data_IF_127268162682
#
_entry.id   IF_127268162682
#
_cell.length_a   1.000
_cell.length_b   1.000
_cell.length_c   1.000
_cell.angle_alpha   90.00
_cell.angle_beta   90.00
_cell.angle_gamma   90.00
#
_symmetry.space_group_name_H-M   'P 1'
#
loop_
_entity.id
_entity.type
_entity.pdbx_description
1 polymer ?
#
# COMPACT_ATOMS: atom_id res chain seq x y z
N UNK A 1 7.88 10.73 17.65
CA UNK A 1 8.23 10.32 16.22
C UNK A 1 9.08 10.97 15.04
N UNK A 2 9.79 10.50 14.38
CA UNK A 2 10.56 11.05 13.65
C UNK A 2 10.74 11.69 12.65
N UNK A 3 11.43 12.66 12.45
CA UNK A 3 10.86 13.47 11.18
C UNK A 3 10.62 13.14 9.86
N UNK A 4 11.21 12.02 9.60
CA UNK A 4 10.62 11.16 8.21
C UNK A 4 9.67 10.45 8.73
N UNK A 5 8.71 10.16 9.69
CA UNK A 5 7.55 9.61 9.24
C UNK A 5 6.48 10.52 9.29
N UNK A 6 6.13 11.72 9.46
CA UNK A 6 5.04 12.71 8.87
C UNK A 6 5.31 12.56 7.58
N UNK A 7 6.71 12.85 6.90
CA UNK A 7 7.16 12.94 5.18
C UNK A 7 6.62 11.86 4.21
N UNK A 8 7.04 10.62 4.99
CA UNK A 8 6.17 9.18 4.89
C UNK A 8 4.99 9.16 4.67
N UNK A 9 4.34 9.92 5.64
CA UNK A 9 2.54 9.84 5.34
C UNK A 9 1.97 10.44 4.57
N UNK A 10 2.72 11.75 4.51
CA UNK A 10 2.15 12.89 3.18
C UNK A 10 2.26 11.90 1.91
N UNK A 11 3.49 11.50 1.77
CA UNK A 11 3.77 11.31 0.35
C UNK A 11 2.81 9.81 0.11
N UNK A 12 2.60 8.71 1.14
CA UNK A 12 1.56 7.79 0.78
C UNK A 12 -0.33 8.80 0.80
N UNK A 13 -0.58 9.62 1.38
CA UNK A 13 -1.65 10.51 1.13
C UNK A 13 -1.69 10.86 -0.36
N UNK A 14 -0.76 11.30 -0.37
CA UNK A 14 -0.31 12.52 -1.77
C UNK A 14 -0.78 11.29 -2.97
N UNK A 15 0.48 9.90 -2.67
CA UNK A 15 -0.36 8.90 -3.66
C UNK A 15 -1.41 8.10 -4.22
N UNK A 16 -2.02 8.39 -2.66
CA UNK A 16 -3.32 7.65 -2.93
C UNK A 16 -4.08 8.64 -3.88
N UNK A 17 -4.27 9.80 -3.56
CA UNK A 17 -5.13 10.75 -4.01
C UNK A 17 -4.92 10.87 -5.34
N UNK A 18 -3.81 10.76 -5.82
CA UNK A 18 -3.02 10.50 -7.20
C UNK A 18 -3.88 9.56 -7.79
N UNK A 19 -3.35 8.31 -7.55
CA UNK A 19 -4.36 7.46 -8.05
C UNK A 19 -6.00 7.05 -8.04
N UNK A 20 -6.45 7.61 -7.18
CA UNK A 20 -8.08 8.45 -6.87
C UNK A 20 -8.64 8.97 -8.41
N UNK A 21 -7.63 9.72 -8.54
CA UNK A 21 -7.56 11.04 -9.67
C UNK A 21 -7.39 10.20 -11.00
N UNK A 22 -6.33 9.63 -11.25
CA UNK A 22 -5.97 8.78 -12.27
C UNK A 22 -7.36 7.46 -12.35
N UNK A 23 -7.99 7.29 -11.35
CA UNK A 23 -8.79 6.48 -11.11
C UNK A 23 -10.44 6.62 -12.35
N UNK A 24 -10.45 8.23 -11.92
CA UNK A 24 -11.91 8.64 -11.83
C UNK A 24 -11.54 9.13 -13.75
N UNK A 25 -10.45 9.21 -13.69
CA UNK A 25 -10.42 9.61 -15.23
C UNK A 25 -10.51 8.47 -16.26
N UNK A 26 -9.66 7.16 -15.36
CA UNK A 26 -9.79 5.93 -16.54
C UNK A 26 -11.31 5.59 -16.20
N UNK A 27 -12.24 5.64 -15.42
CA UNK A 27 -13.78 5.25 -15.34
C UNK A 27 -14.65 6.06 -15.98
N UNK A 28 -14.18 7.79 -16.48
CA UNK A 28 -15.34 8.11 -17.31
C UNK A 28 -14.78 7.47 -18.69
N UNK A 29 -13.62 6.76 -18.95
CA UNK A 29 -13.56 6.37 -20.42
C UNK A 29 -14.19 4.38 -20.29
N UNK A 30 -15.47 4.34 -21.57
CA UNK A 30 -16.01 3.44 -21.51
C UNK A 30 -15.03 1.88 -21.61
N UNK A 31 -14.09 2.19 -21.50
CA UNK A 31 -12.82 0.49 -21.93
C UNK A 31 -13.44 -0.24 -20.97
N UNK A 32 -13.63 -1.76 -21.59
CA UNK A 32 -14.01 -2.78 -19.85
C UNK A 32 -12.75 -2.82 -19.11
N UNK A 33 -12.49 -2.45 -18.46
CA UNK A 33 -11.11 -2.02 -17.57
C UNK A 33 -11.71 -3.56 -16.57
N UNK A 34 -10.78 -4.81 -16.65
CA UNK A 34 -11.24 -5.87 -15.84
C UNK A 34 -10.51 -5.18 -14.21
N UNK A 35 -12.09 -4.56 -13.90
CA UNK A 35 -11.67 -4.15 -12.31
C UNK A 35 -11.40 -5.07 -11.32
N UNK A 36 -11.83 -6.38 -11.59
CA UNK A 36 -11.58 -7.81 -10.55
C UNK A 36 -10.11 -8.17 -10.36
N UNK A 37 -9.52 -7.93 -11.60
CA UNK A 37 -7.91 -8.53 -11.79
C UNK A 37 -7.34 -7.31 -11.37
N UNK A 38 -7.62 -5.87 -11.93
CA UNK A 38 -6.65 -5.05 -11.01
C UNK A 38 -7.06 -4.83 -9.46
N UNK A 39 -8.25 -5.24 -8.84
CA UNK A 39 -7.91 -5.03 -7.25
C UNK A 39 -6.80 -6.11 -6.93
N UNK A 40 -7.05 -7.49 -7.45
CA UNK A 40 -5.80 -8.58 -7.46
C UNK A 40 -4.45 -8.54 -7.54
N UNK A 41 -4.51 -7.54 -8.99
CA UNK A 41 -3.05 -6.84 -8.81
C UNK A 41 -2.71 -5.87 -7.73
N UNK A 42 -3.45 -4.85 -7.77
CA UNK A 42 -3.19 -4.20 -6.57
C UNK A 42 -2.73 -4.72 -4.99
N UNK A 43 -3.53 -5.87 -4.37
CA UNK A 43 -3.48 -6.51 -3.72
C UNK A 43 -2.35 -7.16 -3.20
N UNK A 44 -1.82 -7.74 -4.79
CA UNK A 44 -0.19 -8.70 -4.67
C UNK A 44 0.40 -7.47 -4.98
N UNK A 45 0.52 -6.34 -5.55
CA UNK A 45 1.57 -5.36 -5.58
C UNK A 45 1.54 -4.81 -3.77
N UNK A 46 0.50 -4.53 -3.05
CA UNK A 46 0.49 -4.38 -1.09
C UNK A 46 1.50 -5.58 -0.88
N UNK A 47 1.02 -6.56 -1.16
CA UNK A 47 2.01 -7.55 -0.60
C UNK A 47 3.51 -7.14 -1.01
N UNK A 48 3.76 -7.67 -2.21
CA UNK A 48 5.07 -7.38 -2.64
C UNK A 48 5.65 -6.64 -1.73
N UNK A 49 5.46 -4.92 -1.86
CA UNK A 49 6.17 -4.25 -1.37
C UNK A 49 6.25 -4.32 -0.07
N UNK A 50 5.87 -4.95 0.69
CA UNK A 50 5.88 -5.10 2.72
C UNK A 50 6.67 -6.30 2.77
N UNK A 51 6.80 -7.15 1.63
CA UNK A 51 7.98 -8.58 2.18
C UNK A 51 9.25 -8.45 1.62
N UNK A 52 9.83 -9.34 2.36
CA UNK A 52 11.65 -9.73 2.11
C UNK A 52 11.69 -11.07 1.13
N UNK A 53 11.97 -10.85 0.01
CA UNK A 53 12.31 -11.33 -1.04
C UNK A 53 13.68 -11.51 -0.91
N UNK A 54 14.62 -12.50 -0.35
CA UNK A 54 15.71 -13.18 0.00
C UNK A 54 16.58 -12.41 0.94
N UNK A 55 17.43 -11.17 -0.01
CA UNK A 55 17.79 -9.79 0.61
C UNK A 55 17.63 -8.79 -0.03
N UNK A 56 16.11 -8.81 -0.69
CA UNK A 56 15.92 -7.96 -1.37
C UNK A 56 14.53 -7.45 -0.76
N UNK A 57 14.12 -5.81 -0.66
CA UNK A 57 12.87 -5.67 0.10
C UNK A 57 12.16 -4.57 -0.81
N UNK A 58 11.48 -4.73 -1.69
CA UNK A 58 10.96 -3.92 -2.86
C UNK A 58 10.56 -2.75 -2.36
N UNK A 59 9.75 -2.29 -1.76
CA UNK A 59 9.02 -1.45 -0.69
C UNK A 59 10.57 -0.55 -0.18
N UNK A 60 11.77 -1.26 0.35
CA UNK A 60 13.01 -0.13 0.69
C UNK A 60 13.54 0.46 -0.47
N UNK A 61 13.46 -0.19 -1.59
CA UNK A 61 13.77 0.05 -3.09
C UNK A 61 13.33 1.69 -3.31
N UNK A 62 11.92 1.51 -3.29
CA UNK A 62 10.93 2.04 -3.62
C UNK A 62 11.51 3.64 -3.13
N UNK A 63 11.20 3.70 -1.52
CA UNK A 63 11.81 4.34 -0.54
C UNK A 63 13.17 5.10 -1.25
N UNK A 64 14.47 4.37 -0.90
CA UNK A 64 15.62 5.24 -1.95
C UNK A 64 15.33 5.44 -3.01
N UNK A 65 14.59 5.47 -4.01
CA UNK A 65 14.49 6.31 -4.85
C UNK A 65 13.91 7.63 -4.83
N UNK A 66 13.04 7.64 -3.37
CA UNK A 66 12.88 9.26 -2.86
C UNK A 66 13.97 10.01 -2.16
N UNK A 67 15.09 9.22 -1.86
CA UNK A 67 15.65 10.02 -0.79
C UNK A 67 15.04 9.39 0.58
N UNK A 68 14.48 8.51 0.85
CA UNK A 68 13.59 8.36 2.33
C UNK A 68 14.14 6.90 2.99
N UNK A 69 14.61 6.98 4.00
CA UNK A 69 14.62 5.50 4.73
C UNK A 69 13.65 4.77 5.00
N UNK A 70 13.58 3.52 4.69
CA UNK A 70 12.73 2.69 5.03
C UNK A 70 12.29 2.33 6.35
N UNK A 71 13.28 2.22 7.72
CA UNK A 71 13.44 2.31 8.67
C UNK A 71 13.23 3.43 9.79
N UNK A 72 12.92 3.05 11.06
CA UNK A 72 12.50 4.35 11.99
C UNK A 72 14.05 4.70 12.40
N UNK A 73 14.75 3.78 12.71
CA UNK A 73 16.29 3.27 12.85
C UNK A 73 17.10 3.43 11.64
N UNK A 74 17.59 4.12 10.65
CA UNK A 74 18.44 4.02 9.49
C UNK A 74 20.06 3.56 9.66
N UNK A 75 20.33 3.94 11.02
CA UNK A 75 21.62 3.70 11.31
C UNK A 75 21.93 1.89 11.02
N UNK A 76 21.64 1.20 11.30
CA UNK A 76 21.26 -0.26 12.28
C UNK A 76 20.15 -0.90 11.48
N UNK A 77 18.89 -0.06 10.68
CA UNK A 77 17.63 -0.48 9.88
C UNK A 77 16.94 -1.16 11.03
N UNK A 78 16.72 -1.07 12.33
CA UNK A 78 15.73 -0.88 13.44
C UNK A 78 14.85 -0.30 13.68
N UNK A 79 14.03 -1.19 14.45
CA UNK A 79 12.99 0.18 14.80
C UNK A 79 11.94 -0.24 13.80
N UNK A 80 10.87 0.83 13.54
CA UNK A 80 9.61 0.16 12.42
C UNK A 80 10.06 0.70 11.31
N UNK A 81 9.82 -0.65 10.44
CA UNK A 81 9.92 -0.48 9.38
C UNK A 81 8.41 0.20 8.13
N UNK A 82 9.08 1.37 8.03
CA UNK A 82 8.27 2.00 7.08
C UNK A 82 7.20 1.55 6.10
N UNK A 83 8.20 0.48 5.39
CA UNK A 83 7.90 0.10 3.35
C UNK A 83 6.54 -0.62 4.15
N UNK A 84 6.00 -1.20 5.30
CA UNK A 84 4.42 -1.74 5.54
C UNK A 84 3.31 -0.07 4.88
N UNK A 85 4.02 0.75 5.43
CA UNK A 85 2.98 2.33 5.75
C UNK A 85 2.87 2.20 4.02
N UNK A 86 3.88 2.37 3.13
CA UNK A 86 4.05 2.52 1.68
C UNK A 86 2.88 1.04 0.86
N UNK A 87 2.64 0.32 1.21
CA UNK A 87 2.04 -0.81 0.93
C UNK A 87 0.20 -0.44 1.02
N UNK A 88 0.07 0.75 1.94
CA UNK A 88 -1.26 0.70 1.91
C UNK A 88 -1.74 2.01 0.42
N UNK A 89 -0.89 2.84 -0.20
CA UNK A 89 -1.08 2.79 -1.77
C UNK A 89 -1.69 2.15 -2.67
N UNK A 90 -1.37 0.67 -2.27
CA UNK A 90 -2.18 -0.56 -3.35
C UNK A 90 -3.08 -1.32 -2.69
N UNK A 91 -3.16 -1.16 -1.11
CA UNK A 91 -4.43 -2.10 -0.90
C UNK A 91 -5.59 -1.43 -0.38
N UNK A 92 -5.16 0.28 -0.29
CA UNK A 92 -6.65 0.81 0.23
C UNK A 92 -7.32 1.16 -1.85
N UNK A 93 -6.52 1.41 -2.76
CA UNK A 93 -7.10 0.99 -4.08
C UNK A 93 -7.74 -0.08 -4.10
N UNK A 94 -7.12 -0.90 -3.91
CA UNK A 94 -7.49 -2.64 -4.47
C UNK A 94 -9.01 -2.96 -3.75
N UNK A 95 -9.00 -2.42 -2.38
CA UNK A 95 -10.22 -2.58 -1.28
C UNK A 95 -11.58 -2.27 -1.78
N UNK A 96 -11.16 -0.88 -2.58
CA UNK A 96 -12.41 -0.09 -3.27
C UNK A 96 -12.70 -0.46 -4.43
N UNK A 97 -11.55 -1.39 -5.44
CA UNK A 97 -12.38 -2.06 -6.78
C UNK A 97 -12.85 -3.15 -6.30
N UNK A 98 -12.49 -3.74 -5.41
CA UNK A 98 -12.48 -5.19 -4.82
C UNK A 98 -14.61 -5.20 -4.17
N UNK A 99 -14.82 -4.19 -3.87
CA UNK A 99 -16.19 -3.70 -3.04
C UNK A 99 -16.68 -3.41 -4.02
N UNK A 100 -16.46 -2.35 -5.63
CA UNK A 100 -17.15 -2.56 -6.51
C UNK A 100 -17.32 -3.12 -7.56
N UNK A 101 -17.15 -3.99 -7.18
CA UNK A 101 -16.95 -5.64 -8.13
C UNK A 101 -17.52 -6.72 -7.91
N UNK A 102 -18.40 -6.87 -6.62
CA UNK A 102 -18.10 -7.89 -5.89
C UNK A 102 -18.77 -9.44 -6.17
N UNK A 103 -19.17 -9.86 -7.77
CA UNK A 103 -19.37 -10.76 -8.50
C UNK A 103 -17.82 -11.05 -9.06
N UNK A 104 -16.85 -10.04 -8.91
CA UNK A 104 -16.40 -10.83 -9.90
C UNK A 104 -14.85 -11.40 -9.26
N UNK A 105 -14.46 -12.71 -9.37
CA UNK A 105 -13.14 -13.52 -8.59
C UNK A 105 -11.94 -12.73 -7.62
N UNK A 106 -11.71 -12.12 -8.65
CA UNK A 106 -10.17 -11.42 -8.82
C UNK A 106 -10.39 -10.19 -7.51
N UNK A 107 -11.83 -9.63 -7.78
CA UNK A 107 -12.19 -8.36 -6.73
C UNK A 107 -12.56 -8.96 -5.53
N UNK A 108 -12.94 -10.15 -5.32
CA UNK A 108 -13.55 -10.84 -4.09
C UNK A 108 -12.01 -11.11 -3.39
N UNK A 109 -11.16 -12.21 -3.97
CA UNK A 109 -9.80 -12.18 -3.72
C UNK A 109 -9.38 -10.92 -3.03
N UNK A 110 -8.74 -9.93 -4.07
CA UNK A 110 -8.01 -8.71 -3.56
C UNK A 110 -8.89 -8.05 -2.55
N UNK A 111 -9.99 -7.96 -2.56
CA UNK A 111 -10.76 -7.16 -1.31
C UNK A 111 -10.32 -7.77 0.01
N UNK A 112 -10.66 -9.35 -0.10
CA UNK A 112 -10.36 -9.83 0.89
C UNK A 112 -8.85 -9.85 1.93
N UNK A 113 -7.53 -9.97 1.00
CA UNK A 113 -6.42 -9.65 0.72
C UNK A 113 -6.06 -8.46 1.58
N UNK A 114 -6.35 -7.02 1.29
CA UNK A 114 -6.58 -6.02 1.29
C UNK A 114 -7.26 -5.49 2.72
N UNK A 115 -8.00 -6.18 3.01
CA UNK A 115 -8.87 -6.08 4.35
C UNK A 115 -8.05 -6.36 5.26
N UNK A 116 -7.42 -7.76 5.15
CA UNK A 116 -6.75 -8.01 6.39
C UNK A 116 -5.64 -7.69 6.61
N UNK A 117 -4.51 -7.57 5.63
CA UNK A 117 -3.40 -6.55 5.88
C UNK A 117 -3.98 -4.79 6.18
N UNK A 118 -4.72 -4.27 5.89
CA UNK A 118 -5.21 -3.28 6.48
C UNK A 118 -5.72 -2.80 7.76
N UNK A 119 -6.03 -4.05 8.19
CA UNK A 119 -6.07 -4.33 9.81
C UNK A 119 -5.19 -4.66 10.45
N UNK A 120 -4.04 -5.36 10.00
CA UNK A 120 -2.99 -5.48 10.70
C UNK A 120 -2.27 -4.33 10.43
N UNK A 121 -1.98 -3.65 9.86
CA UNK A 121 -1.55 -2.28 9.43
C UNK A 121 -1.70 -1.48 10.80
N UNK A 122 -3.62 -1.12 11.07
CA UNK A 122 -3.83 -0.36 11.68
C UNK A 122 -3.62 -0.90 12.87
N UNK A 123 -3.16 -2.65 13.36
CA UNK A 123 -2.48 -2.43 14.46
C UNK A 123 -1.52 -2.32 15.03
N UNK A 124 -0.50 -2.91 13.77
CA UNK A 124 0.72 -2.35 13.97
C UNK A 124 0.95 -1.01 14.37
N UNK A 125 0.34 -0.29 14.01
CA UNK A 125 0.19 1.27 13.62
C UNK A 125 0.17 1.68 15.56
N UNK A 126 -1.15 1.29 15.84
CA UNK A 126 -1.29 1.43 17.41
C UNK A 126 -0.50 1.25 18.69
N UNK A 127 -0.01 -0.05 18.22
CA UNK A 127 1.39 -0.53 18.81
C UNK A 127 2.34 0.22 18.64
N UNK A 128 2.82 1.07 17.83
CA UNK A 128 3.92 2.33 17.51
C UNK A 128 3.54 3.24 18.06
N UNK A 129 2.28 3.67 18.16
CA UNK A 129 1.80 4.88 18.93
C UNK A 129 1.89 5.01 20.14
N UNK A 130 1.68 3.92 20.68
CA UNK A 130 1.50 3.56 22.48
C UNK A 130 2.98 3.07 22.74
N UNK A 131 4.19 2.56 22.16
CA UNK A 131 5.27 2.28 22.09
C UNK A 131 6.07 3.61 22.79
#
# INVERSE_FOLDING_TARGET
>A
MTPFFSSILTYCIQAIAVLLIIFNVLKRNKRKIGWGSLSLLLALLGVAVSFKFGNYILGDYLFSLVGLPAWSNNVNNTGFHYTLFLSIIFFIPSLIFGSKNPEDFGAKIGKWISSIYLILIIIMFIFFMIS
#
